data_IF_539735158675
#
_entry.id   IF_539735158675
#
_cell.length_a   1.000
_cell.length_b   1.000
_cell.length_c   1.000
_cell.angle_alpha   90.00
_cell.angle_beta   90.00
_cell.angle_gamma   90.00
#
_symmetry.space_group_name_H-M   'P 1'
#
loop_
_entity.id
_entity.type
_entity.pdbx_description
1 polymer ?
#
# COMPACT_ATOMS: atom_id res chain seq x y z
N UNK A 1 0.85 10.61 33.60
CA UNK A 1 2.22 11.29 33.65
C UNK A 1 2.35 11.02 32.13
N UNK A 2 3.06 11.82 31.15
CA UNK A 2 3.13 11.32 29.58
C UNK A 2 4.04 10.72 29.81
N UNK A 3 4.28 9.30 29.16
CA UNK A 3 5.36 8.56 28.67
C UNK A 3 5.81 9.05 27.23
N UNK A 4 7.01 8.69 27.77
CA UNK A 4 8.11 8.59 25.72
C UNK A 4 7.91 7.47 25.01
N UNK A 5 6.87 7.45 23.69
CA UNK A 5 6.87 6.48 23.01
C UNK A 5 6.99 6.77 21.63
N UNK A 6 7.81 5.55 21.23
CA UNK A 6 8.35 5.66 19.88
C UNK A 6 7.19 4.46 19.13
N UNK A 7 6.93 4.92 18.11
CA UNK A 7 6.70 4.12 17.12
C UNK A 7 6.69 3.84 15.72
N UNK A 8 7.14 2.64 15.85
CA UNK A 8 7.95 1.96 13.95
C UNK A 8 6.59 1.64 13.53
N UNK A 9 6.30 1.71 12.30
CA UNK A 9 5.31 1.06 11.56
C UNK A 9 6.18 0.59 10.19
N UNK A 10 5.50 -1.00 9.93
CA UNK A 10 6.24 -1.77 9.20
C UNK A 10 4.89 -2.08 7.99
N UNK A 11 5.56 -2.68 6.90
CA UNK A 11 4.02 -3.49 5.86
C UNK A 11 3.67 -2.20 4.92
N UNK A 12 2.63 -2.13 5.10
CA UNK A 12 1.95 -1.52 3.51
C UNK A 12 1.00 -0.40 4.21
N UNK A 13 0.33 0.10 3.01
CA UNK A 13 0.24 1.78 3.30
C UNK A 13 -1.26 1.63 4.22
N UNK A 14 -1.82 0.22 4.37
CA UNK A 14 -2.76 0.44 5.62
C UNK A 14 -2.52 -0.16 7.12
N UNK A 15 -0.93 -0.47 7.09
CA UNK A 15 -0.73 -0.49 8.55
C UNK A 15 -0.22 1.35 8.49
N UNK A 16 0.32 1.86 7.80
CA UNK A 16 0.75 3.55 7.87
C UNK A 16 -0.68 3.79 8.47
N UNK A 17 -1.71 4.31 7.60
CA UNK A 17 -2.65 4.90 8.17
C UNK A 17 -2.70 4.43 9.38
N UNK A 18 -2.73 3.17 9.91
CA UNK A 18 -3.34 2.62 11.26
C UNK A 18 -2.01 3.57 12.48
N UNK A 19 -0.91 3.15 11.77
CA UNK A 19 0.16 4.03 12.72
C UNK A 19 -0.12 5.80 12.90
N UNK A 20 -0.38 6.26 12.07
CA UNK A 20 -0.52 7.74 11.90
C UNK A 20 -2.16 8.01 12.65
N UNK A 21 -2.73 7.16 12.69
CA UNK A 21 -4.40 6.87 13.70
C UNK A 21 -3.87 6.87 15.24
N UNK A 22 -2.95 6.03 15.54
CA UNK A 22 -2.28 5.66 17.12
C UNK A 22 -1.53 6.69 17.82
N UNK A 23 -0.93 7.25 16.40
CA UNK A 23 0.26 8.65 16.93
C UNK A 23 -0.90 9.72 17.46
N UNK A 24 -2.13 9.52 16.76
CA UNK A 24 -3.24 10.79 17.02
C UNK A 24 -3.35 10.72 18.02
N UNK A 25 -4.01 9.14 18.53
CA UNK A 25 -4.68 9.03 19.68
C UNK A 25 -3.69 9.03 21.07
N UNK A 26 -2.29 8.73 20.68
CA UNK A 26 -1.33 9.34 21.72
C UNK A 26 -0.76 10.88 22.17
N UNK A 27 -0.70 11.33 21.29
CA UNK A 27 -0.77 12.93 21.29
C UNK A 27 -1.81 13.64 21.58
N UNK A 28 -2.88 13.39 21.68
CA UNK A 28 -4.23 13.68 22.64
C UNK A 28 -4.55 13.45 23.44
N UNK A 29 -3.87 12.16 24.34
CA UNK A 29 -3.82 11.50 25.78
C UNK A 29 -2.65 12.19 26.04
N UNK A 30 -1.58 12.97 25.26
CA UNK A 30 -0.57 14.13 26.05
C UNK A 30 0.82 13.28 26.35
N UNK A 31 0.72 12.06 25.41
CA UNK A 31 2.11 11.08 25.70
C UNK A 31 2.93 12.12 24.71
N UNK A 32 4.56 11.85 24.91
CA UNK A 32 5.64 12.61 24.08
C UNK A 32 6.01 11.27 22.79
N UNK A 33 5.49 11.59 21.87
CA UNK A 33 6.19 10.79 20.43
C UNK A 33 7.63 10.76 20.20
N UNK A 34 8.32 10.02 19.99
CA UNK A 34 9.79 10.24 19.77
C UNK A 34 10.00 9.91 18.66
N UNK A 35 11.20 9.99 17.79
CA UNK A 35 11.61 8.92 17.05
C UNK A 35 12.68 7.92 17.29
N UNK A 36 13.45 8.36 18.02
CA UNK A 36 14.67 7.15 18.51
C UNK A 36 13.99 6.28 20.14
N UNK A 37 14.54 5.25 19.60
CA UNK A 37 14.26 4.27 20.59
C UNK A 37 14.87 4.05 21.75
N UNK A 38 15.90 4.16 22.22
CA UNK A 38 16.89 4.56 22.82
C UNK A 38 16.08 5.76 24.37
N UNK A 39 15.99 5.36 25.42
CA UNK A 39 15.07 6.46 26.51
C UNK A 39 13.39 6.55 26.26
N UNK A 40 12.90 5.57 25.55
CA UNK A 40 11.62 5.12 25.61
C UNK A 40 10.97 4.60 26.85
N UNK A 41 9.97 5.34 27.22
CA UNK A 41 8.95 4.55 28.21
C UNK A 41 8.19 3.10 27.25
N UNK A 42 7.81 3.37 26.24
CA UNK A 42 7.36 1.68 25.62
C UNK A 42 7.44 2.39 23.62
N UNK A 43 7.92 1.02 23.24
CA UNK A 43 8.34 1.11 22.08
C UNK A 43 6.62 -0.03 21.20
N UNK A 44 6.47 1.10 20.32
CA UNK A 44 5.10 0.35 19.44
C UNK A 44 5.63 0.15 18.05
N UNK A 45 5.06 -1.64 17.92
CA UNK A 45 5.81 -2.44 16.65
C UNK A 45 4.43 -2.45 15.38
N UNK A 46 4.21 -1.63 14.86
CA UNK A 46 2.76 -1.88 13.90
C UNK A 46 3.31 -3.02 12.98
N UNK A 47 2.98 -4.22 12.85
CA UNK A 47 3.84 -5.11 12.20
C UNK A 47 2.91 -5.58 11.32
N UNK A 48 3.56 -6.28 9.80
CA UNK A 48 2.75 -7.07 8.54
C UNK A 48 3.20 -8.78 9.25
N UNK A 49 2.33 -8.96 8.86
CA UNK A 49 1.60 -10.54 8.73
C UNK A 49 1.37 -11.22 7.72
N UNK A 50 1.43 -10.51 6.41
CA UNK A 50 1.16 -11.17 5.53
C UNK A 50 1.73 -12.26 4.71
N UNK A 51 2.89 -11.74 4.59
CA UNK A 51 3.81 -12.93 3.60
C UNK A 51 5.35 -13.20 4.55
N UNK A 52 5.97 -14.22 4.46
CA UNK A 52 7.04 -14.77 5.62
C UNK A 52 8.11 -13.75 5.32
N UNK A 53 8.75 -13.07 4.35
CA UNK A 53 9.99 -12.03 4.65
C UNK A 53 8.91 -11.04 5.22
N UNK A 54 8.20 -10.28 5.46
CA UNK A 54 7.46 -9.60 6.19
C UNK A 54 7.15 -10.07 7.73
N UNK A 55 6.77 -11.14 8.22
CA UNK A 55 6.89 -11.97 9.32
C UNK A 55 8.57 -11.63 9.75
N UNK A 56 9.33 -12.11 8.91
CA UNK A 56 10.42 -12.39 9.40
C UNK A 56 11.16 -10.57 10.05
N UNK A 57 11.14 -9.62 8.80
CA UNK A 57 11.08 -8.25 9.43
C UNK A 57 10.56 -7.87 10.81
N UNK A 58 9.06 -8.04 11.15
CA UNK A 58 8.55 -7.73 12.19
C UNK A 58 9.32 -8.37 13.27
N UNK A 59 9.36 -9.42 13.05
CA UNK A 59 10.16 -10.57 14.04
C UNK A 59 11.57 -9.78 14.54
N UNK A 60 12.18 -9.81 13.15
CA UNK A 60 13.66 -9.27 13.86
C UNK A 60 13.74 -7.59 14.68
N UNK A 61 12.92 -6.89 13.94
CA UNK A 61 12.57 -5.97 14.71
C UNK A 61 12.01 -5.77 15.71
N UNK A 62 11.08 -6.68 16.53
CA UNK A 62 10.79 -6.75 17.59
C UNK A 62 12.13 -7.51 18.79
N UNK A 63 12.70 -8.41 18.52
CA UNK A 63 14.03 -8.76 18.67
C UNK A 63 15.28 -7.99 19.28
N UNK A 64 15.61 -6.87 18.02
CA UNK A 64 15.99 -5.47 18.14
C UNK A 64 15.62 -4.71 19.56
N UNK A 65 14.40 -4.64 19.41
CA UNK A 65 13.85 -3.74 20.60
C UNK A 65 14.40 -4.18 22.14
N UNK A 66 14.14 -5.95 21.91
CA UNK A 66 14.26 -6.36 23.14
C UNK A 66 15.91 -6.37 23.99
N UNK A 67 16.26 -6.37 22.38
CA UNK A 67 18.13 -6.34 23.25
C UNK A 67 18.25 -4.47 23.56
N UNK A 68 17.58 -3.71 23.32
CA UNK A 68 17.52 -1.89 23.62
C UNK A 68 16.99 -2.18 25.21
N UNK A 69 15.69 -3.00 25.10
CA UNK A 69 14.95 -3.17 26.74
C UNK A 69 16.07 -3.88 27.51
N UNK A 70 16.56 -4.87 27.18
CA UNK A 70 17.78 -5.68 28.44
C UNK A 70 18.47 -4.89 28.70
N UNK A 71 19.36 -3.89 27.56
CA UNK A 71 20.40 -2.81 27.73
C UNK A 71 19.48 -1.66 28.72
N UNK A 72 18.33 -1.75 28.93
CA UNK A 72 17.91 -0.86 30.00
C UNK A 72 17.29 0.70 29.21
N UNK A 73 17.76 0.96 28.09
CA UNK A 73 17.32 2.15 27.21
C UNK A 73 15.62 2.01 27.20
N UNK A 74 15.11 0.63 27.05
CA UNK A 74 13.85 0.61 26.77
C UNK A 74 12.57 0.20 27.81
N UNK A 75 11.50 0.36 27.93
CA UNK A 75 11.14 -0.18 29.42
C UNK A 75 10.19 -1.10 29.33
N UNK A 76 9.28 -1.20 28.10
CA UNK A 76 8.06 -1.92 27.22
C UNK A 76 8.02 -1.69 25.89
N UNK A 77 7.60 -3.17 25.46
CA UNK A 77 7.03 -3.17 24.09
C UNK A 77 5.47 -3.61 23.80
N UNK A 78 5.26 -3.37 22.69
CA UNK A 78 3.50 -3.52 22.30
C UNK A 78 3.87 -3.87 21.43
N UNK A 79 3.28 -4.56 20.73
CA UNK A 79 3.49 -4.99 19.07
C UNK A 79 1.29 -4.78 18.80
N UNK A 80 1.48 -4.24 17.55
CA UNK A 80 0.17 -4.64 17.24
C UNK A 80 0.33 -4.84 15.80
N UNK A 81 -0.90 -4.67 14.93
CA UNK A 81 -1.29 -4.71 13.61
C UNK A 81 -1.56 -6.54 12.70
N UNK A 82 -0.81 -6.64 11.58
CA UNK A 82 -1.70 -7.78 10.98
C UNK A 82 -0.70 -9.36 11.69
N UNK A 83 0.23 -9.06 12.38
CA UNK A 83 1.68 -10.10 12.59
C UNK A 83 0.93 -10.55 14.19
N UNK A 84 0.16 -9.78 14.66
CA UNK A 84 -0.09 -10.01 16.36
C UNK A 84 -1.93 -10.46 16.07
N UNK A 85 -2.53 -10.29 15.14
CA UNK A 85 -3.75 -10.56 14.90
C UNK A 85 -3.84 -12.05 14.01
N UNK A 86 -2.81 -12.53 13.67
CA UNK A 86 -2.78 -13.69 12.96
C UNK A 86 -1.91 -14.93 14.05
N UNK A 87 -1.25 -14.42 14.65
CA UNK A 87 0.00 -15.59 15.45
C UNK A 87 -0.16 -15.15 16.82
N UNK A 88 -1.45 -14.98 17.41
CA UNK A 88 -1.62 -14.02 19.00
C UNK A 88 -0.72 -15.01 19.55
N UNK A 89 -1.18 -16.57 20.02
CA UNK A 89 -0.40 -17.05 20.74
C UNK A 89 0.87 -17.95 20.33
N UNK A 90 1.24 -17.43 19.12
CA UNK A 90 2.56 -17.94 18.67
C UNK A 90 3.51 -16.63 19.81
N UNK A 91 3.20 -15.59 19.09
CA UNK A 91 4.06 -14.19 19.90
C UNK A 91 4.33 -14.96 21.31
N UNK A 92 2.85 -15.21 21.86
CA UNK A 92 3.26 -15.00 23.28
C UNK A 92 4.00 -15.81 24.04
N UNK A 93 4.35 -17.45 23.19
CA UNK A 93 5.00 -18.40 23.69
C UNK A 93 6.40 -17.99 23.35
N UNK A 94 6.64 -17.50 21.54
CA UNK A 94 7.70 -17.42 21.36
C UNK A 94 8.77 -16.44 21.74
N UNK A 95 8.11 -14.99 21.98
CA UNK A 95 8.84 -13.68 22.41
C UNK A 95 8.47 -13.41 23.69
N UNK A 96 8.51 -13.69 24.37
CA UNK A 96 8.35 -13.34 26.12
C UNK A 96 8.49 -11.82 25.97
N UNK A 97 9.78 -11.47 25.49
CA UNK A 97 9.86 -10.04 25.81
C UNK A 97 9.13 -9.12 25.32
N UNK A 98 7.64 -9.31 24.51
CA UNK A 98 6.07 -8.41 24.47
C UNK A 98 5.60 -8.56 25.87
N UNK A 99 5.64 -7.17 25.90
CA UNK A 99 4.57 -6.42 27.04
C UNK A 99 3.22 -6.78 27.05
N UNK A 100 2.49 -6.63 25.60
CA UNK A 100 1.60 -6.91 25.59
C UNK A 100 1.21 -6.69 23.66
N UNK A 101 -0.09 -6.58 23.70
CA UNK A 101 -0.44 -6.95 21.78
C UNK A 101 -1.86 -6.40 21.78
N UNK A 102 -2.00 -5.99 20.86
CA UNK A 102 -3.54 -5.41 20.11
C UNK A 102 -3.84 -5.97 18.52
N UNK A 103 -4.80 -6.28 18.39
CA UNK A 103 -5.27 -7.22 16.69
C UNK A 103 -5.62 -5.91 16.01
N UNK A 104 -5.93 -6.28 14.94
CA UNK A 104 -6.35 -5.11 13.78
C UNK A 104 -7.57 -4.74 14.04
N UNK A 105 -8.64 -4.81 15.11
CA UNK A 105 -10.16 -4.79 15.03
C UNK A 105 -9.66 -3.24 16.55
N UNK A 106 -8.63 -3.56 17.30
CA UNK A 106 -8.52 -2.56 18.61
C UNK A 106 -7.40 -1.20 18.30
N UNK A 107 -7.21 -0.69 17.33
CA UNK A 107 -6.05 0.48 17.42
C UNK A 107 -6.44 1.62 18.28
N UNK A 108 -7.28 1.58 18.56
CA UNK A 108 -8.54 2.96 18.82
C UNK A 108 -8.09 2.29 20.83
N UNK A 109 -8.04 1.24 21.05
CA UNK A 109 -7.27 1.31 22.61
C UNK A 109 -6.15 1.12 23.00
N UNK A 110 -4.77 1.71 21.96
CA UNK A 110 -3.79 2.46 21.97
C UNK A 110 -3.36 2.63 23.41
N UNK A 111 -3.75 3.82 23.71
CA UNK A 111 -3.76 4.66 25.34
C UNK A 111 -3.62 3.88 26.18
N UNK A 112 -5.00 3.00 26.40
CA UNK A 112 -5.19 2.02 27.43
C UNK A 112 -4.14 0.99 27.04
N UNK A 113 -3.64 0.40 26.45
CA UNK A 113 -2.99 -0.96 26.75
C UNK A 113 -1.72 0.20 27.04
N UNK A 114 -1.06 1.66 26.39
CA UNK A 114 -0.03 2.17 26.88
C UNK A 114 0.04 2.37 28.40
N UNK A 115 -1.17 2.59 28.70
CA UNK A 115 -1.67 2.98 30.27
C UNK A 115 -1.25 1.48 31.77
N UNK A 116 -1.69 0.03 30.41
CA UNK A 116 -1.66 -0.85 31.60
C UNK A 116 -0.48 -1.59 31.58
N UNK A 117 0.37 -1.53 30.62
CA UNK A 117 1.60 -2.03 30.45
C UNK A 117 2.61 -1.35 31.06
N UNK A 118 2.37 -0.13 31.45
CA UNK A 118 3.22 0.64 32.59
C UNK A 118 2.67 0.87 33.57
N UNK A 119 1.97 0.33 33.87
CA UNK A 119 1.31 -0.31 35.45
C UNK A 119 1.91 -2.08 35.83
N UNK A 120 2.69 -2.48 34.97
CA UNK A 120 2.40 -3.67 34.92
C UNK A 120 1.17 -5.00 34.63
N UNK A 121 0.35 -4.48 33.79
CA UNK A 121 -0.45 -5.31 33.42
C UNK A 121 0.43 -6.01 31.71
N UNK A 122 -0.49 -7.00 31.34
CA UNK A 122 0.02 -7.44 29.88
C UNK A 122 -1.22 -7.32 29.37
N UNK A 123 -1.16 -6.49 28.42
CA UNK A 123 -2.56 -6.20 27.93
C UNK A 123 -2.79 -7.08 26.44
N UNK A 124 -4.04 -7.65 26.03
CA UNK A 124 -3.95 -8.81 24.86
C UNK A 124 -5.62 -8.24 24.77
N UNK A 125 -5.14 -7.20 23.17
CA UNK A 125 -6.66 -6.71 23.11
C UNK A 125 -7.17 -7.21 21.51
N UNK A 126 -7.62 -7.69 21.61
CA UNK A 126 -8.53 -8.44 20.12
C UNK A 126 -10.11 -8.25 19.71
N UNK A 127 -10.34 -7.55 19.89
CA UNK A 127 -11.26 -6.77 19.41
C UNK A 127 -12.12 -7.18 18.00
N UNK A 128 -13.38 -7.19 17.88
CA UNK A 128 -14.07 -7.61 16.86
C UNK A 128 -13.16 -7.20 15.01
N UNK A 129 -12.07 -7.66 14.90
CA UNK A 129 -11.72 -6.95 13.40
C UNK A 129 -12.77 -6.98 11.91
N UNK A 130 -14.09 -7.41 12.19
CA UNK A 130 -15.17 -6.99 11.40
C UNK A 130 -16.09 -6.10 12.09
N UNK A 131 -15.83 -5.49 13.30
CA UNK A 131 -16.70 -4.26 13.37
C UNK A 131 -16.74 -2.89 12.37
N UNK A 132 -17.44 -1.88 12.91
CA UNK A 132 -17.50 -0.66 12.24
C UNK A 132 -16.01 -0.06 12.21
N UNK A 133 -15.60 0.75 11.21
CA UNK A 133 -14.03 0.99 11.25
C UNK A 133 -15.05 2.53 11.99
N UNK A 134 -13.74 2.59 12.98
CA UNK A 134 -13.37 3.89 13.77
C UNK A 134 -13.12 5.21 13.04
N UNK A 135 -14.09 6.16 13.06
CA UNK A 135 -13.33 7.16 12.63
C UNK A 135 -12.23 7.92 13.73
N UNK A 136 -11.15 7.83 13.43
CA UNK A 136 -9.93 8.86 14.40
C UNK A 136 -9.04 9.37 13.54
N UNK A 137 -8.85 10.72 13.76
CA UNK A 137 -8.42 11.60 13.17
C UNK A 137 -6.62 11.37 13.28
N UNK A 138 -5.79 11.60 12.55
CA UNK A 138 -4.28 10.65 12.48
C UNK A 138 -3.19 12.23 12.40
N UNK A 139 -2.05 11.65 12.37
CA UNK A 139 -0.80 12.63 12.23
C UNK A 139 -0.11 12.40 10.92
N UNK A 140 -0.15 12.81 10.29
CA UNK A 140 0.57 12.53 8.38
C UNK A 140 2.17 12.17 8.42
N UNK A 141 2.33 10.78 8.49
CA UNK A 141 3.71 10.78 8.08
C UNK A 141 4.12 10.74 6.99
N UNK A 142 3.42 10.23 6.13
CA UNK A 142 4.03 10.57 4.84
C UNK A 142 5.08 11.55 4.11
N UNK A 143 5.50 11.84 3.53
CA UNK A 143 6.50 11.99 2.54
C UNK A 143 5.73 13.83 2.10
N UNK A 144 6.58 14.80 2.04
CA UNK A 144 5.84 16.30 1.74
C UNK A 144 4.68 16.11 0.61
N UNK A 145 3.62 16.67 0.60
CA UNK A 145 2.88 16.74 -0.38
C UNK A 145 1.60 15.83 -0.80
N UNK A 146 1.75 14.47 -0.25
CA UNK A 146 0.71 13.46 -0.24
C UNK A 146 0.55 12.63 0.93
N UNK A 147 -0.81 12.13 0.63
CA UNK A 147 -1.33 11.18 1.79
C UNK A 147 -1.75 10.01 1.43
N UNK A 148 -1.67 8.87 2.12
CA UNK A 148 -2.85 7.97 1.56
C UNK A 148 -3.94 7.86 2.46
N UNK A 149 -5.40 8.17 1.26
CA UNK A 149 -6.71 8.27 1.84
C UNK A 149 -7.27 6.44 1.78
N UNK A 150 -7.44 6.01 3.35
CA UNK A 150 -8.18 4.65 3.39
C UNK A 150 -9.82 4.75 3.19
N UNK A 151 -10.37 4.25 2.31
CA UNK A 151 -12.03 4.33 2.45
C UNK A 151 -12.30 2.82 2.52
N UNK A 152 -11.70 1.81 2.71
CA UNK A 152 -12.90 0.85 3.18
C UNK A 152 -11.43 -0.14 4.15
N UNK A 153 -12.32 -1.33 4.65
CA UNK A 153 -11.40 -2.16 5.57
C UNK A 153 -11.94 -3.53 5.19
N UNK A 154 -10.77 -4.49 5.44
CA UNK A 154 -10.87 -6.37 5.17
C UNK A 154 -11.19 -6.70 3.18
N UNK A 155 -11.64 -7.60 3.35
CA UNK A 155 -12.00 -8.02 2.18
C UNK A 155 -12.77 -9.32 1.64
N UNK A 156 -13.53 -9.38 0.90
CA UNK A 156 -14.56 -10.31 0.58
C UNK A 156 -14.09 -11.30 -0.53
N UNK A 157 -12.88 -11.06 -1.66
CA UNK A 157 -12.45 -11.45 -2.63
C UNK A 157 -12.13 -13.25 -2.66
N UNK A 158 -11.76 -13.46 -1.18
CA UNK A 158 -11.09 -14.78 -1.16
C UNK A 158 -10.63 -15.39 -1.92
N UNK A 159 -9.32 -14.89 -2.48
CA UNK A 159 -8.42 -15.38 -3.33
C UNK A 159 -7.63 -15.99 -2.18
N UNK A 160 -7.33 -17.49 -3.12
CA UNK A 160 -7.26 -18.54 -2.69
C UNK A 160 -5.45 -18.57 -1.97
N UNK A 161 -4.70 -17.49 -2.60
CA UNK A 161 -3.17 -17.27 -1.70
C UNK A 161 -3.23 -16.11 -0.25
N UNK A 162 -4.41 -15.54 -0.53
CA UNK A 162 -4.86 -14.72 0.47
C UNK A 162 -5.10 -14.84 2.16
N UNK A 163 -4.47 -14.34 2.97
CA UNK A 163 -4.68 -14.57 4.50
C UNK A 163 -5.34 -13.22 5.07
N UNK A 164 -5.65 -11.99 4.40
CA UNK A 164 -6.61 -10.84 4.41
C UNK A 164 -7.72 -10.64 5.03
N UNK A 165 -8.93 -11.87 4.42
CA UNK A 165 -9.99 -11.60 5.19
C UNK A 165 -9.88 -12.59 6.41
N UNK A 166 -9.12 -13.16 7.04
CA UNK A 166 -8.51 -14.42 8.56
C UNK A 166 -8.25 -12.75 9.31
N UNK A 167 -7.29 -11.89 8.63
CA UNK A 167 -6.41 -11.01 9.39
C UNK A 167 -7.06 -10.02 9.63
N UNK A 168 -7.73 -9.10 8.63
CA UNK A 168 -8.52 -7.67 9.13
C UNK A 168 -10.46 -7.94 8.49
N UNK A 169 -10.78 -9.25 8.76
CA UNK A 169 -12.25 -9.49 8.50
C UNK A 169 -12.48 -9.39 6.82
N UNK A 170 -14.12 -9.40 7.38
CA UNK A 170 -15.41 -8.43 6.00
C UNK A 170 -15.31 -6.85 5.61
N UNK A 171 -15.18 -7.47 4.21
CA UNK A 171 -15.44 -6.24 3.47
C UNK A 171 -15.79 -4.86 4.10
N UNK A 172 -16.16 -4.03 4.64
CA UNK A 172 -16.65 -2.84 5.09
C UNK A 172 -15.90 -1.34 4.53
N UNK A 173 -17.07 -0.19 3.95
CA UNK A 173 -16.84 0.38 3.50
C UNK A 173 -16.59 1.74 4.49
N UNK A 174 -16.05 2.55 4.49
CA UNK A 174 -16.13 4.04 5.24
C UNK A 174 -17.33 4.49 4.56
N UNK A 175 -17.61 5.84 5.20
CA UNK A 175 -18.91 6.64 4.50
C UNK A 175 -18.69 7.73 3.90
N UNK A 176 -19.17 8.28 3.09
CA UNK A 176 -18.66 9.22 2.13
C UNK A 176 -18.57 10.37 2.78
N UNK A 177 -19.35 10.85 3.50
CA UNK A 177 -18.82 12.05 4.66
C UNK A 177 -17.96 12.15 5.24
N UNK A 178 -17.63 10.74 5.85
CA UNK A 178 -16.42 10.82 6.69
C UNK A 178 -15.01 10.52 5.90
N UNK A 179 -14.79 10.05 4.93
CA UNK A 179 -14.15 10.45 3.72
C UNK A 179 -13.46 11.85 2.87
N UNK A 180 -14.55 12.00 2.51
CA UNK A 180 -14.69 13.84 2.25
C UNK A 180 -14.17 14.75 3.27
N UNK A 181 -14.62 14.65 4.49
CA UNK A 181 -14.07 15.69 5.72
C UNK A 181 -12.42 15.03 5.85
N UNK A 182 -12.27 14.10 6.14
CA UNK A 182 -10.73 13.78 6.46
C UNK A 182 -9.82 13.87 4.80
N UNK A 183 -10.21 14.16 3.85
CA UNK A 183 -9.72 14.17 2.33
C UNK A 183 -9.64 15.99 2.23
N UNK A 184 -10.52 16.88 2.72
CA UNK A 184 -10.59 18.04 3.76
C UNK A 184 -9.19 18.59 4.19
N UNK A 185 -9.42 17.69 5.57
CA UNK A 185 -7.81 17.73 6.66
C UNK A 185 -7.11 17.82 6.18
N UNK A 186 -6.61 16.92 5.38
CA UNK A 186 -5.39 16.67 4.66
C UNK A 186 -5.07 17.54 3.24
N UNK A 187 -6.36 18.34 2.57
CA UNK A 187 -5.99 19.44 2.10
C UNK A 187 -5.27 20.73 2.62
N UNK A 188 -6.24 21.13 3.79
CA UNK A 188 -5.85 22.03 4.42
C UNK A 188 -4.08 21.78 5.48
N UNK A 189 -3.78 20.84 5.32
CA UNK A 189 -2.06 20.50 5.82
C UNK A 189 -1.92 20.57 5.03
N UNK A 190 -2.15 21.08 3.76
CA UNK A 190 -1.10 20.95 2.51
C UNK A 190 -0.45 19.88 1.37
N UNK A 191 -1.65 18.65 1.65
CA UNK A 191 -1.42 17.81 0.88
C UNK A 191 -1.58 18.17 -0.21
N UNK A 192 -0.99 17.72 -1.69
CA UNK A 192 -1.56 18.33 -3.03
C UNK A 192 -1.99 16.59 -3.96
N UNK A 193 -1.51 15.23 -3.25
CA UNK A 193 -1.98 14.27 -3.75
C UNK A 193 -2.74 13.11 -2.75
N UNK A 194 -4.27 12.80 -2.95
CA UNK A 194 -4.63 11.44 -2.60
C UNK A 194 -4.05 10.19 -2.93
N UNK A 195 -3.81 9.42 -2.37
CA UNK A 195 -3.70 8.20 -2.51
C UNK A 195 -4.56 7.20 -1.85
N UNK A 196 -5.59 6.83 -2.74
CA UNK A 196 -7.44 5.87 -2.52
C UNK A 196 -6.53 4.67 -2.37
N UNK A 197 -7.02 4.02 -1.12
CA UNK A 197 -6.39 2.77 -0.81
C UNK A 197 -7.55 1.91 0.30
N UNK A 198 -7.43 0.49 -0.11
CA UNK A 198 -8.19 -0.42 1.00
C UNK A 198 -7.88 -1.47 0.08
N UNK A 199 -7.84 -2.17 0.60
CA UNK A 199 -7.84 -4.15 0.34
C UNK A 199 -8.41 -4.28 -1.42
N UNK A 200 -9.39 -3.35 -1.76
CA UNK A 200 -10.14 -3.31 -2.97
C UNK A 200 -10.39 -1.84 -2.71
N UNK A 201 -10.42 -1.00 -3.49
CA UNK A 201 -11.16 0.17 -3.81
C UNK A 201 -12.48 0.47 -4.89
N UNK A 202 -12.61 -0.88 -5.52
CA UNK A 202 -13.87 -0.96 -6.55
C UNK A 202 -14.94 -1.11 -5.82
N UNK A 203 -15.09 -2.29 -4.86
CA UNK A 203 -16.01 -2.31 -4.10
C UNK A 203 -16.94 -1.02 -3.25
N UNK A 204 -15.89 -0.28 -2.82
CA UNK A 204 -16.47 0.94 -2.20
C UNK A 204 -18.08 1.04 -2.50
N UNK A 205 -19.05 1.50 -1.03
CA UNK A 205 -20.01 1.64 -1.51
C UNK A 205 -21.29 0.21 -1.24
N UNK A 206 -20.63 -0.98 -1.47
CA UNK A 206 -21.11 -2.38 -2.25
C UNK A 206 -22.18 -2.56 -0.96
N UNK A 207 -21.65 -2.32 -0.15
CA UNK A 207 -22.06 -2.31 1.41
C UNK A 207 -23.02 -1.37 2.19
N UNK A 208 -22.52 0.11 1.81
CA UNK A 208 -23.24 0.83 1.80
C UNK A 208 -24.80 1.14 1.10
N UNK A 209 -24.87 1.04 -0.18
CA UNK A 209 -25.54 0.91 -1.40
C UNK A 209 -26.27 0.32 -1.92
N UNK A 210 -25.84 -1.24 -1.94
CA UNK A 210 -25.91 -2.34 -2.43
C UNK A 210 -25.53 -2.28 -3.95
N UNK A 211 -24.60 -1.72 -3.92
CA UNK A 211 -23.62 -1.21 -5.85
C UNK A 211 -22.57 -0.72 -5.04
N UNK A 212 -21.47 -1.36 -6.25
CA UNK A 212 -19.77 -0.07 -6.43
C UNK A 212 -20.28 0.83 -6.32
N UNK A 213 -19.96 1.69 -6.16
CA UNK A 213 -19.80 3.20 -6.33
C UNK A 213 -18.90 3.95 -5.88
N UNK A 214 -17.77 3.40 -6.16
CA UNK A 214 -16.75 4.38 -6.09
C UNK A 214 -16.18 5.85 -7.37
N UNK A 215 -16.77 5.47 -8.23
CA UNK A 215 -17.07 6.68 -9.26
C UNK A 215 -18.15 8.08 -8.34
N UNK A 216 -18.87 7.71 -7.45
CA UNK A 216 -19.39 8.63 -6.68
C UNK A 216 -18.64 9.09 -5.88
N UNK A 217 -17.72 8.62 -4.94
CA UNK A 217 -16.70 8.96 -3.86
C UNK A 217 -15.66 9.74 -4.63
N UNK A 218 -15.23 9.56 -6.08
CA UNK A 218 -14.29 10.34 -6.88
C UNK A 218 -14.69 11.98 -7.00
N UNK A 219 -16.04 11.90 -7.60
CA UNK A 219 -17.00 12.81 -7.69
C UNK A 219 -16.38 14.00 -6.89
N UNK A 220 -16.60 13.63 -5.64
CA UNK A 220 -17.08 14.30 -4.39
C UNK A 220 -15.75 14.97 -3.71
N UNK A 221 -14.36 14.09 -4.20
CA UNK A 221 -12.85 13.94 -3.93
C UNK A 221 -12.26 15.20 -4.99
N UNK A 222 -12.56 14.90 -6.34
CA UNK A 222 -12.48 16.02 -7.40
C UNK A 222 -12.61 17.16 -6.69
N UNK A 223 -13.92 17.70 -6.06
CA UNK A 223 -14.13 18.94 -5.77
C UNK A 223 -13.45 19.80 -4.52
N UNK A 224 -12.72 18.86 -4.16
CA UNK A 224 -11.87 19.17 -2.42
C UNK A 224 -10.93 20.62 -3.53
N UNK A 225 -10.50 21.85 -2.73
CA UNK A 225 -9.96 22.63 -3.11
C UNK A 225 -8.67 22.27 -2.77
N UNK A 226 -7.15 22.94 -3.02
CA UNK A 226 -5.98 22.00 -2.69
C UNK A 226 -5.07 20.93 -2.83
N UNK A 227 -6.45 19.82 -3.52
CA UNK A 227 -6.06 18.48 -4.23
C UNK A 227 -6.07 18.81 -5.47
N UNK A 228 -4.87 18.09 -6.23
CA UNK A 228 -4.00 18.26 -7.35
C UNK A 228 -4.60 16.64 -8.31
N UNK A 229 -3.91 16.05 -7.39
CA UNK A 229 -3.84 14.97 -7.93
C UNK A 229 -4.40 13.67 -6.49
N UNK A 230 -5.28 12.44 -7.35
CA UNK A 230 -6.23 11.48 -6.76
C UNK A 230 -5.40 10.49 -7.17
N UNK A 231 -4.65 9.36 -6.96
CA UNK A 231 -4.47 8.14 -7.40
C UNK A 231 -4.98 7.15 -6.81
N UNK A 232 -5.07 6.32 -7.45
CA UNK A 232 -6.04 4.42 -7.62
C UNK A 232 -5.53 3.69 -7.43
N UNK A 233 -5.00 3.00 -6.41
CA UNK A 233 -4.17 1.99 -5.96
C UNK A 233 -5.59 0.41 -5.59
N UNK A 234 -4.95 -0.69 -6.23
CA UNK A 234 -5.75 -1.96 -5.56
C UNK A 234 -7.27 -1.69 -6.34
N UNK A 235 -7.10 -1.64 -7.66
CA UNK A 235 -8.51 -2.14 -8.23
C UNK A 235 -8.46 -3.72 -8.95
N UNK A 236 -9.96 -3.84 -8.34
CA UNK A 236 -10.14 -5.31 -8.93
C UNK A 236 -10.92 -5.00 -10.62
N UNK A 237 -10.47 -5.69 -11.86
CA UNK A 237 -10.41 -5.82 -13.20
C UNK A 237 -11.91 -6.12 -12.51
N UNK A 238 -12.67 -7.04 -12.45
CA UNK A 238 -14.57 -7.03 -12.66
C UNK A 238 -15.28 -6.41 -12.46
N UNK A 239 -15.08 -4.59 -11.43
CA UNK A 239 -15.78 -3.77 -11.43
C UNK A 239 -15.32 -2.60 -12.24
N UNK A 240 -14.38 -2.55 -12.66
CA UNK A 240 -14.24 -1.55 -13.30
C UNK A 240 -15.12 -1.67 -14.39
N UNK A 241 -16.29 -0.26 -14.19
CA UNK A 241 -17.43 -0.43 -15.58
C UNK A 241 -17.02 1.24 -15.92
N UNK A 242 -17.81 1.17 -17.24
CA UNK A 242 -17.82 2.14 -18.07
C UNK A 242 -17.95 3.84 -17.34
N UNK A 243 -19.00 3.83 -16.18
CA UNK A 243 -18.79 5.32 -15.72
C UNK A 243 -17.44 5.98 -14.87
N UNK A 244 -16.58 4.21 -14.28
CA UNK A 244 -15.91 4.74 -13.71
C UNK A 244 -14.40 5.13 -14.54
N UNK A 245 -14.94 4.38 -15.84
CA UNK A 245 -13.36 4.57 -16.90
C UNK A 245 -13.51 5.73 -17.58
N UNK A 246 -15.28 6.60 -17.74
CA UNK A 246 -15.52 8.05 -18.28
C UNK A 246 -14.62 8.80 -17.54
N UNK A 247 -15.03 8.69 -15.77
CA UNK A 247 -14.98 9.67 -15.07
C UNK A 247 -13.17 9.72 -14.83
N UNK A 248 -12.46 8.69 -14.63
CA UNK A 248 -10.94 8.40 -14.90
C UNK A 248 -10.54 9.18 -16.12
N UNK A 249 -10.92 9.08 -17.51
CA UNK A 249 -11.09 10.00 -18.29
C UNK A 249 -11.15 11.22 -18.60
N UNK A 250 -11.60 11.66 -18.44
CA UNK A 250 -12.43 12.96 -18.29
C UNK A 250 -12.09 14.19 -16.94
N UNK A 251 -11.32 13.27 -15.81
CA UNK A 251 -11.27 14.43 -14.85
C UNK A 251 -9.62 14.35 -13.88
N UNK A 252 -9.16 15.91 -14.94
CA UNK A 252 -7.86 16.17 -15.03
C UNK A 252 -7.08 15.96 -12.98
N UNK A 253 -7.62 15.79 -12.06
CA UNK A 253 -7.37 15.58 -10.93
C UNK A 253 -7.23 13.87 -10.25
N UNK A 254 -8.08 13.30 -11.38
CA UNK A 254 -7.29 11.93 -11.39
C UNK A 254 -6.40 11.43 -12.28
N UNK A 255 -5.15 11.01 -11.69
CA UNK A 255 -4.09 10.38 -12.06
C UNK A 255 -4.13 9.67 -13.07
N UNK A 256 -4.06 9.22 -14.47
CA UNK A 256 -3.98 8.65 -15.10
C UNK A 256 -2.78 7.28 -15.24
N UNK A 257 -3.10 6.44 -13.65
CA UNK A 257 -2.54 5.78 -13.33
C UNK A 257 -3.22 4.61 -12.44
N UNK A 258 -2.86 3.86 -12.52
CA UNK A 258 -3.98 2.72 -12.31
C UNK A 258 -3.52 1.23 -12.32
N UNK A 259 -3.45 1.02 -10.62
CA UNK A 259 -3.08 -0.35 -9.90
C UNK A 259 -3.72 -0.98 -9.97
N UNK A 260 -4.17 -2.09 -10.94
CA UNK A 260 -4.78 -3.20 -11.30
C UNK A 260 -4.03 -4.91 -11.06
N UNK A 261 -4.32 -5.11 -9.83
CA UNK A 261 -2.98 -6.31 -9.24
C UNK A 261 -3.71 -7.97 -9.70
N UNK A 262 -3.27 -8.32 -11.07
CA UNK A 262 -3.98 -9.54 -11.74
C UNK A 262 -3.96 -10.79 -11.27
N UNK A 263 -2.55 -10.56 -10.47
CA UNK A 263 -1.62 -11.93 -9.91
C UNK A 263 -1.18 -13.02 -11.09
N UNK A 264 -1.98 -13.47 -12.48
CA UNK A 264 -1.53 -14.26 -13.41
C UNK A 264 -2.32 -14.07 -14.61
N UNK A 265 -2.44 -14.11 -16.16
CA UNK A 265 -3.13 -14.35 -16.78
C UNK A 265 -3.79 -15.69 -17.79
N UNK A 266 -3.28 -16.59 -17.21
CA UNK A 266 -3.88 -17.92 -17.71
C UNK A 266 -4.98 -18.15 -16.68
N UNK A 267 -5.94 -18.97 -17.66
CA UNK A 267 -7.15 -19.26 -17.07
C UNK A 267 -7.28 -19.98 -15.85
N UNK A 268 -6.55 -20.94 -16.32
CA UNK A 268 -6.83 -22.30 -15.01
C UNK A 268 -6.27 -21.68 -13.72
N UNK A 269 -4.80 -21.17 -14.10
CA UNK A 269 -4.43 -20.20 -12.51
C UNK A 269 -5.01 -19.54 -11.75
N UNK A 270 -6.20 -18.42 -12.32
CA UNK A 270 -6.47 -17.73 -12.19
C UNK A 270 -8.16 -18.40 -11.69
N UNK A 271 -8.68 -19.42 -12.11
CA UNK A 271 -9.75 -20.15 -11.60
C UNK A 271 -9.19 -20.64 -10.11
N UNK A 272 -8.14 -21.36 -10.20
CA UNK A 272 -7.65 -22.20 -8.98
C UNK A 272 -7.21 -20.64 -7.78
N UNK A 273 -6.99 -19.55 -7.85
CA UNK A 273 -6.46 -18.67 -7.11
C UNK A 273 -8.17 -17.73 -6.99
N UNK A 274 -8.99 -18.24 -7.28
CA UNK A 274 -10.36 -17.97 -7.04
C UNK A 274 -10.28 -16.74 -7.30
N UNK A 275 -9.69 -16.17 -8.24
CA UNK A 275 -9.90 -15.14 -9.06
C UNK A 275 -11.30 -14.74 -10.41
N UNK A 276 -11.91 -13.87 -9.90
CA UNK A 276 -13.54 -13.73 -10.81
C UNK A 276 -13.30 -13.34 -12.28
N UNK A 277 -12.29 -13.48 -12.72
CA UNK A 277 -12.01 -12.56 -14.24
C UNK A 277 -10.74 -13.68 -14.76
N UNK A 278 -11.63 -14.09 -15.63
CA UNK A 278 -10.58 -14.51 -16.94
C UNK A 278 -9.44 -13.79 -17.64
N UNK A 279 -8.25 -14.36 -17.79
CA UNK A 279 -7.38 -13.61 -18.79
C UNK A 279 -8.06 -13.31 -20.13
N UNK A 280 -8.81 -14.04 -20.39
CA UNK A 280 -9.37 -12.87 -21.64
C UNK A 280 -10.28 -11.66 -21.60
N UNK A 281 -10.86 -11.82 -19.93
CA UNK A 281 -11.67 -10.46 -19.60
C UNK A 281 -10.19 -9.82 -19.05
N UNK A 282 -9.68 -9.59 -18.15
CA UNK A 282 -8.56 -9.31 -18.28
C UNK A 282 -7.76 -8.62 -19.23
N UNK A 283 -7.39 -9.15 -20.60
CA UNK A 283 -7.10 -8.80 -21.98
C UNK A 283 -7.72 -7.47 -22.23
N UNK A 284 -9.05 -7.76 -22.81
CA UNK A 284 -10.33 -7.12 -22.62
C UNK A 284 -10.17 -6.15 -22.39
N UNK A 285 -10.35 -5.96 -20.99
CA UNK A 285 -10.37 -4.84 -20.11
C UNK A 285 -9.10 -3.33 -20.03
N UNK A 286 -7.82 -4.12 -20.09
CA UNK A 286 -6.65 -3.23 -20.28
C UNK A 286 -6.71 -2.67 -21.48
N UNK A 287 -7.01 -3.41 -23.11
CA UNK A 287 -6.85 -3.39 -24.16
C UNK A 287 -8.55 -1.68 -24.34
N UNK A 288 -9.19 -1.56 -23.32
CA UNK A 288 -10.52 -0.73 -23.34
C UNK A 288 -10.33 0.71 -22.28
N UNK A 289 -9.21 -0.21 -21.40
CA UNK A 289 -8.87 1.54 -20.81
C UNK A 289 -7.12 1.83 -21.43
N UNK A 290 -6.58 1.08 -22.11
CA UNK A 290 -5.54 2.07 -23.24
C UNK A 290 -6.44 2.62 -24.11
N UNK A 291 -7.86 2.43 -24.95
CA UNK A 291 -8.52 2.68 -25.68
C UNK A 291 -8.91 4.15 -25.32
N UNK A 292 -9.74 4.55 -24.06
CA UNK A 292 -10.53 5.37 -23.70
C UNK A 292 -9.83 6.31 -22.88
N UNK A 293 -8.45 6.21 -21.87
CA UNK A 293 -7.55 6.92 -21.14
C UNK A 293 -6.27 7.15 -21.89
N UNK A 294 -6.15 8.81 -22.03
CA UNK A 294 -5.08 8.49 -23.20
C UNK A 294 -4.36 8.88 -21.93
N UNK A 295 -2.49 8.28 -22.32
CA UNK A 295 -1.74 9.04 -21.47
C UNK A 295 -1.56 8.15 -20.00
N UNK A 296 -2.21 6.55 -20.26
CA UNK A 296 -2.78 5.93 -18.82
C UNK A 296 -1.09 5.22 -18.73
N UNK A 297 -1.00 4.77 -17.20
CA UNK A 297 0.48 4.06 -16.83
C UNK A 297 -0.49 2.90 -16.47
N UNK A 298 -0.61 1.94 -16.48
CA UNK A 298 -0.86 0.34 -16.10
C UNK A 298 0.16 -0.20 -14.92
N UNK A 299 -0.32 -0.38 -13.75
CA UNK A 299 0.62 -1.39 -12.96
C UNK A 299 -0.46 -2.07 -12.77
N UNK A 300 0.38 -3.60 -12.03
CA UNK A 300 0.04 -4.67 -11.92
C UNK A 300 1.00 -5.14 -10.78
N UNK A 301 0.51 -6.10 -10.05
CA UNK A 301 1.37 -7.18 -9.16
C UNK A 301 0.73 -8.72 -9.42
N UNK A 302 1.89 -9.58 -10.27
CA UNK A 302 1.93 -11.29 -10.51
C UNK A 302 2.49 -11.87 -9.39
N UNK A 303 2.36 -12.92 -9.47
CA UNK A 303 2.76 -14.36 -8.15
C UNK A 303 3.29 -15.45 -9.48
N UNK A 304 4.39 -15.86 -9.08
CA UNK A 304 5.26 -16.60 -9.65
C UNK A 304 5.04 -18.09 -8.93
N UNK A 305 5.51 -18.95 -9.54
CA UNK A 305 4.99 -20.39 -8.61
C UNK A 305 3.86 -20.83 -8.07
N UNK A 306 2.91 -20.16 -8.54
CA UNK A 306 1.27 -20.79 -7.97
C UNK A 306 1.30 -21.77 -8.18
N UNK A 307 0.17 -22.58 -7.18
CA UNK A 307 -0.73 -23.90 -7.35
C UNK A 307 -0.69 -24.44 -8.93
N UNK A 308 -0.48 -25.20 -9.72
CA UNK A 308 -0.46 -25.66 -11.09
C UNK A 308 0.05 -25.10 -12.18
N UNK A 309 0.80 -23.54 -11.99
CA UNK A 309 1.88 -23.00 -12.66
C UNK A 309 2.87 -24.07 -13.32
N UNK A 310 2.92 -24.46 -14.29
CA UNK A 310 4.38 -25.38 -15.10
C UNK A 310 4.79 -24.41 -16.33
N UNK A 311 5.75 -24.66 -16.96
CA UNK A 311 6.24 -23.94 -17.63
C UNK A 311 5.24 -23.36 -19.33
N UNK A 312 4.22 -24.30 -19.50
CA UNK A 312 3.42 -23.43 -20.37
C UNK A 312 2.20 -22.22 -19.62
N UNK A 313 2.03 -22.00 -18.82
CA UNK A 313 1.31 -21.23 -18.05
C UNK A 313 2.25 -19.98 -17.43
N UNK A 314 3.62 -20.14 -17.68
CA UNK A 314 4.24 -19.25 -17.06
C UNK A 314 5.02 -18.82 -18.63
N UNK A 315 5.24 -19.29 -19.66
CA UNK A 315 5.59 -19.04 -21.09
C UNK A 315 4.23 -18.57 -21.79
N UNK A 316 3.17 -18.34 -20.97
CA UNK A 316 1.84 -17.64 -21.69
C UNK A 316 1.92 -16.20 -21.22
N UNK A 317 2.04 -16.48 -19.46
CA UNK A 317 2.46 -14.66 -18.64
C UNK A 317 3.45 -14.19 -19.62
N UNK A 318 4.51 -14.79 -19.47
CA UNK A 318 5.90 -14.08 -20.14
C UNK A 318 5.15 -12.74 -21.42
N UNK A 319 4.75 -13.87 -22.59
CA UNK A 319 4.25 -13.54 -23.71
C UNK A 319 3.28 -12.85 -23.80
N UNK A 320 2.39 -12.80 -22.94
CA UNK A 320 1.29 -11.93 -22.45
C UNK A 320 2.21 -10.60 -22.07
N UNK A 321 3.07 -10.35 -20.93
CA UNK A 321 3.54 -8.86 -20.89
C UNK A 321 4.18 -8.92 -22.00
N UNK A 322 5.24 -9.01 -22.87
CA UNK A 322 5.73 -8.72 -24.09
C UNK A 322 5.06 -7.99 -25.00
N UNK A 323 3.09 -8.55 -25.15
CA UNK A 323 2.64 -7.64 -26.21
C UNK A 323 1.70 -6.98 -25.55
N UNK A 324 1.33 -6.99 -24.00
CA UNK A 324 1.00 -5.42 -23.56
C UNK A 324 1.30 -4.61 -23.16
N UNK A 325 2.77 -4.81 -22.41
CA UNK A 325 4.02 -4.10 -22.01
C UNK A 325 3.49 -2.82 -21.10
N UNK A 326 3.12 -3.65 -20.21
CA UNK A 326 2.79 -2.99 -18.76
C UNK A 326 3.54 -2.13 -18.65
N UNK A 327 3.90 -0.99 -18.07
CA UNK A 327 4.19 0.56 -17.49
C UNK A 327 4.84 -0.12 -16.20
N UNK A 328 4.39 -0.73 -15.43
CA UNK A 328 4.79 -0.75 -13.88
C UNK A 328 4.41 -2.36 -13.41
N UNK A 329 4.67 -3.25 -13.08
CA UNK A 329 5.45 -4.50 -12.84
C UNK A 329 5.93 -4.90 -11.24
N UNK A 330 5.17 -5.50 -9.98
CA UNK A 330 5.74 -6.44 -9.23
C UNK A 330 5.45 -7.47 -9.55
N UNK A 331 6.33 -8.21 -9.04
CA UNK A 331 6.52 -9.56 -9.00
C UNK A 331 6.73 -10.45 -7.61
N UNK A 332 6.39 -10.86 -7.53
CA UNK A 332 6.30 -12.07 -6.13
C UNK A 332 6.71 -13.31 -6.30
N UNK A 333 7.84 -14.38 -5.46
CA UNK A 333 6.98 -15.71 -5.37
C UNK A 333 6.48 -16.27 -4.66
N UNK A 334 5.57 -16.87 -5.46
CA UNK A 334 4.33 -17.56 -4.27
C UNK A 334 4.90 -17.79 -2.98
N UNK A 335 4.24 -17.12 -1.95
CA UNK A 335 4.07 -17.71 -0.44
C UNK A 335 2.75 -18.31 0.08
N UNK A 336 3.31 -19.35 0.41
CA UNK A 336 1.92 -20.55 1.04
C UNK A 336 2.07 -20.01 2.28
N UNK A 337 1.10 -19.28 2.60
CA UNK A 337 0.69 -18.74 3.60
C UNK A 337 0.06 -19.63 4.51
N UNK A 338 0.24 -19.64 5.27
CA UNK A 338 -0.68 -20.84 6.82
C UNK A 338 -2.31 -20.20 6.95
N UNK A 339 -2.87 -21.32 6.41
CA UNK A 339 -4.62 -21.10 6.56
C UNK A 339 -4.92 -20.23 5.51
N UNK A 340 -4.26 -20.69 4.44
CA UNK A 340 -5.08 -19.89 3.06
C UNK A 340 -5.06 -21.28 2.50
N UNK A 341 -6.17 -21.52 1.41
CA UNK A 341 -6.37 -23.04 0.40
C UNK A 341 -5.29 -23.12 -0.34
N UNK A 342 -4.80 -22.12 -0.71
CA UNK A 342 -3.06 -22.05 -1.87
C UNK A 342 -1.89 -23.35 -0.84
N UNK A 343 -1.99 -22.66 -0.10
CA UNK A 343 -0.95 -23.60 0.86
C UNK A 343 -0.83 -24.91 1.32
N UNK A 344 -2.20 -25.56 0.80
CA UNK A 344 -2.05 -26.90 1.00
C UNK A 344 -2.45 -27.54 0.24
N UNK A 345 -2.72 -27.01 -1.15
CA UNK A 345 -2.62 -27.39 -2.81
C UNK A 345 -0.57 -28.13 -2.79
N UNK A 346 -1.13 -29.53 -3.40
CA UNK A 346 0.59 -29.82 -3.83
C UNK A 346 1.78 -29.76 -5.05
N UNK A 347 0.66 -29.20 -5.97
CA UNK A 347 1.04 -29.18 -7.29
C UNK A 347 1.71 -27.49 -7.52
N UNK A 348 2.50 -27.35 -6.44
CA UNK A 348 3.15 -26.27 -6.69
C UNK A 348 4.98 -26.34 -6.93
N UNK A 349 5.32 -25.38 -7.31
CA UNK A 349 6.98 -25.51 -8.19
C UNK A 349 7.63 -25.53 -6.67
N UNK A 350 8.97 -25.53 -6.72
CA UNK A 350 9.71 -25.63 -5.85
C UNK A 350 10.44 -23.98 -5.73
N UNK A 351 10.45 -23.35 -4.26
CA UNK A 351 10.58 -22.21 -3.89
C UNK A 351 12.05 -21.11 -5.13
N UNK A 352 12.53 -21.83 -5.12
CA UNK A 352 13.86 -21.53 -6.09
C UNK A 352 13.24 -21.17 -7.71
N UNK A 353 12.43 -22.08 -8.12
CA UNK A 353 12.08 -22.10 -9.51
C UNK A 353 10.93 -20.95 -9.57
N UNK A 354 10.08 -20.43 -8.71
CA UNK A 354 9.46 -19.54 -8.19
C UNK A 354 9.98 -18.09 -8.51
N UNK A 355 11.02 -18.04 -7.49
CA UNK A 355 12.03 -16.95 -7.63
C UNK A 355 12.52 -16.75 -9.03
N UNK A 356 13.71 -17.71 -9.46
CA UNK A 356 13.98 -17.77 -10.89
C UNK A 356 12.76 -17.19 -11.63
N UNK A 357 11.53 -17.46 -12.10
CA UNK A 357 10.56 -16.96 -12.49
C UNK A 357 9.96 -15.65 -12.35
N UNK A 358 10.04 -14.87 -10.95
CA UNK A 358 10.24 -13.86 -10.91
C UNK A 358 10.97 -12.76 -11.33
N UNK A 359 12.62 -13.36 -11.06
CA UNK A 359 13.17 -12.70 -11.59
C UNK A 359 13.52 -12.01 -13.51
N UNK A 360 13.15 -13.69 -14.02
CA UNK A 360 13.05 -13.63 -15.25
C UNK A 360 12.05 -12.25 -15.54
N UNK A 361 10.47 -12.61 -15.28
CA UNK A 361 9.56 -11.45 -15.49
C UNK A 361 10.76 -10.08 -15.20
N UNK A 362 11.24 -9.66 -14.27
CA UNK A 362 11.71 -8.19 -13.92
C UNK A 362 12.78 -8.03 -14.85
N UNK A 363 13.71 -9.14 -15.15
CA UNK A 363 14.47 -8.45 -16.57
C UNK A 363 13.41 -8.18 -17.55
N UNK A 364 12.41 -8.71 -17.95
CA UNK A 364 11.57 -8.39 -19.15
C UNK A 364 11.01 -6.77 -18.93
N UNK A 365 10.39 -6.81 -17.39
CA UNK A 365 9.99 -5.46 -16.76
C UNK A 365 11.16 -4.19 -16.82
N UNK A 366 12.45 -4.60 -16.87
CA UNK A 366 13.37 -3.65 -16.86
C UNK A 366 13.31 -3.28 -18.62
N UNK A 367 13.44 -3.56 -19.19
CA UNK A 367 13.32 -3.23 -20.79
C UNK A 367 12.23 -2.61 -21.01
N UNK A 368 10.88 -3.14 -20.95
CA UNK A 368 9.92 -2.39 -21.07
C UNK A 368 9.37 -0.83 -20.16
N UNK A 369 10.15 -0.96 -18.92
CA UNK A 369 10.25 0.59 -18.36
C UNK A 369 11.27 1.35 -18.94
N UNK A 370 12.37 1.05 -19.49
CA UNK A 370 13.17 1.83 -19.84
C UNK A 370 12.89 2.44 -21.11
N UNK A 371 12.38 1.62 -22.02
CA UNK A 371 11.42 2.43 -23.32
C UNK A 371 10.20 2.63 -22.96
N UNK A 372 9.55 3.11 -22.33
CA UNK A 372 8.58 4.09 -21.41
C UNK A 372 9.31 5.20 -20.99
N UNK A 373 10.34 5.28 -19.88
CA UNK A 373 11.12 6.47 -19.78
C UNK A 373 11.90 7.26 -21.06
N UNK A 374 12.39 6.24 -21.38
CA UNK A 374 13.12 7.00 -22.75
C UNK A 374 11.97 7.49 -23.61
N UNK A 375 10.95 7.30 -23.75
CA UNK A 375 9.68 7.91 -24.77
C UNK A 375 9.07 8.79 -23.53
N UNK A 376 9.59 9.34 -22.61
CA UNK A 376 9.92 10.87 -21.76
C UNK A 376 10.17 11.97 -21.86
N UNK A 377 11.51 11.30 -22.46
CA UNK A 377 12.88 12.39 -22.46
C UNK A 377 12.16 13.40 -23.65
N UNK A 378 12.62 14.89 -23.42
CA UNK A 378 11.96 16.01 -24.45
C UNK A 378 10.56 16.51 -23.66
N UNK A 379 9.90 15.49 -23.08
CA UNK A 379 8.75 16.56 -22.40
C UNK A 379 8.70 16.93 -21.05
N UNK A 380 7.81 17.92 -21.26
CA UNK A 380 7.49 18.99 -20.19
C UNK A 380 6.27 18.04 -19.13
N UNK A 381 6.78 17.48 -17.80
CA UNK A 381 5.95 16.83 -17.07
C UNK A 381 6.14 17.53 -15.68
N UNK A 382 4.63 17.56 -14.99
CA UNK A 382 4.45 18.13 -13.76
C UNK A 382 4.78 17.02 -12.69
N UNK A 383 5.78 17.75 -11.60
CA UNK A 383 6.14 16.49 -10.67
C UNK A 383 6.01 17.50 -9.24
N UNK A 384 5.59 16.60 -8.68
CA UNK A 384 5.57 16.56 -6.98
C UNK A 384 6.71 16.61 -6.32
N UNK A 385 7.55 17.31 -6.11
CA UNK A 385 8.87 17.49 -5.50
C UNK A 385 8.70 16.85 -4.03
N UNK A 386 9.66 15.93 -3.79
CA UNK A 386 9.47 15.34 -2.53
C UNK A 386 10.54 15.85 -1.71
N UNK A 387 11.82 15.80 -2.28
CA UNK A 387 12.70 15.82 -1.42
C UNK A 387 13.46 17.16 -2.32
N UNK A 388 14.81 17.27 -1.25
CA UNK A 388 15.85 18.90 -2.02
C UNK A 388 16.96 18.50 -0.99
N UNK A 389 18.04 18.04 -1.68
CA UNK A 389 19.22 17.89 -1.40
C UNK A 389 20.27 19.41 -0.56
N UNK A 390 21.17 18.64 0.24
CA UNK A 390 22.07 20.13 0.11
C UNK A 390 22.40 20.61 -1.00
N UNK A 391 22.30 19.77 -1.92
CA UNK A 391 23.27 20.26 -3.46
C UNK A 391 22.61 20.98 -4.30
N UNK A 392 21.29 21.14 -3.69
CA UNK A 392 20.42 22.08 -4.42
C UNK A 392 19.81 20.89 -5.75
N UNK A 393 20.05 19.92 -5.32
CA UNK A 393 19.12 18.78 -6.33
C UNK A 393 18.01 17.94 -5.87
N UNK A 394 16.80 18.42 -6.32
CA UNK A 394 15.62 18.21 -6.23
C UNK A 394 15.20 16.54 -6.31
N UNK A 395 14.34 16.14 -6.28
CA UNK A 395 14.00 14.49 -6.15
C UNK A 395 12.10 14.66 -6.14
N UNK A 396 11.16 13.80 -6.84
CA UNK A 396 10.15 13.88 -6.90
C UNK A 396 9.39 13.17 -7.98
N UNK A 397 8.10 12.85 -7.82
CA UNK A 397 7.34 11.81 -8.80
C UNK A 397 6.72 12.71 -9.53
N UNK A 398 6.63 11.96 -11.33
CA UNK A 398 5.14 12.36 -12.02
C UNK A 398 3.90 11.75 -11.96
N UNK A 399 2.96 11.96 -11.97
CA UNK A 399 1.73 11.04 -12.46
C UNK A 399 1.84 9.67 -12.45
N UNK A 400 2.81 9.28 -13.01
CA UNK A 400 3.35 7.79 -13.62
C UNK A 400 3.89 6.72 -12.75
N UNK A 401 4.35 7.21 -11.15
CA UNK A 401 5.01 7.04 -10.44
C UNK A 401 4.48 7.36 -9.14
N UNK A 402 4.17 6.00 -8.38
CA UNK A 402 3.66 6.11 -7.23
C UNK A 402 4.84 6.22 -6.25
N UNK A 403 4.44 6.60 -4.99
CA UNK A 403 5.74 6.36 -3.52
C UNK A 403 6.19 5.21 -3.42
N UNK A 404 7.54 5.27 -2.83
CA UNK A 404 7.72 4.09 -2.69
C UNK A 404 8.39 2.81 -3.61
N UNK A 405 7.69 2.71 -4.29
CA UNK A 405 7.45 1.35 -5.16
C UNK A 405 7.79 1.36 -6.65
N UNK A 406 7.60 3.24 -7.12
CA UNK A 406 7.78 3.30 -8.47
C UNK A 406 9.79 4.20 -8.99
N UNK A 407 9.74 4.30 -9.85
CA UNK A 407 11.05 5.83 -10.27
C UNK A 407 10.51 7.15 -9.53
N UNK A 408 11.98 7.48 -9.23
CA UNK A 408 11.73 8.97 -9.16
C UNK A 408 12.12 9.75 -10.33
N UNK A 409 12.02 11.23 -10.38
CA UNK A 409 12.30 12.34 -11.05
C UNK A 409 13.24 13.16 -10.41
N UNK A 410 14.39 13.24 -11.01
CA UNK A 410 15.65 13.87 -10.65
C UNK A 410 15.94 15.17 -11.02
N UNK A 411 15.88 16.21 -10.58
CA UNK A 411 15.91 17.68 -11.83
C UNK A 411 16.83 19.24 -10.73
N UNK A 412 17.28 19.57 -11.84
CA UNK A 412 17.76 20.57 -10.76
C UNK A 412 16.31 21.68 -10.70
N UNK A 413 16.26 22.96 -9.90
CA UNK A 413 15.60 23.83 -9.79
C UNK A 413 15.27 24.56 -8.26
N UNK A 414 14.19 25.22 -8.40
CA UNK A 414 14.10 25.80 -6.87
C UNK A 414 13.16 25.15 -6.19
N UNK A 415 12.41 24.40 -6.37
CA UNK A 415 11.12 23.56 -6.16
C UNK A 415 11.66 23.22 -4.34
N UNK A 416 10.57 23.25 -3.60
CA UNK A 416 10.27 22.74 -2.38
C UNK A 416 9.85 21.67 -2.27
N UNK A 417 9.91 20.44 -0.86
CA UNK A 417 9.41 19.52 -0.42
C UNK A 417 7.82 19.89 -0.62
N UNK A 418 7.11 19.06 -1.29
CA UNK A 418 5.50 19.71 -1.81
C UNK A 418 4.87 20.30 -2.18
N UNK A 419 5.87 20.95 -3.83
CA UNK A 419 5.56 21.95 -4.75
C UNK A 419 5.11 20.69 -5.84
N UNK A 420 4.63 21.29 -6.86
CA UNK A 420 3.90 20.86 -8.05
C UNK A 420 4.82 21.71 -9.15
N UNK A 421 5.84 21.43 -9.80
CA UNK A 421 6.17 21.76 -10.74
C UNK A 421 6.14 21.50 -12.06
N UNK A 422 6.53 21.99 -12.95
CA UNK A 422 7.34 21.45 -14.09
C UNK A 422 8.07 21.41 -14.98
N UNK A 423 8.68 20.22 -14.89
CA UNK A 423 10.23 19.55 -15.35
C UNK A 423 10.41 19.15 -16.83
N UNK A 424 11.25 19.82 -17.53
CA UNK A 424 11.64 19.40 -18.77
C UNK A 424 12.48 17.76 -18.54
N UNK A 425 12.27 17.05 -18.98
CA UNK A 425 12.96 15.58 -18.65
C UNK A 425 14.20 15.80 -19.76
N UNK A 426 15.39 15.30 -19.49
CA UNK A 426 16.47 15.20 -20.27
C UNK A 426 16.91 14.00 -20.28
N UNK A 427 16.92 13.31 -19.38
CA UNK A 427 17.59 11.85 -19.32
C UNK A 427 17.20 10.73 -18.95
N UNK A 428 17.48 9.76 -18.52
CA UNK A 428 16.64 8.13 -18.19
C UNK A 428 18.17 7.49 -17.77
N UNK A 429 18.04 7.13 -16.33
CA UNK A 429 18.88 5.95 -16.03
C UNK A 429 18.33 5.11 -15.04
N UNK A 430 18.70 3.50 -14.99
CA UNK A 430 17.97 2.79 -13.96
C UNK A 430 16.92 2.80 -13.59
N UNK A 431 16.10 2.98 -14.39
CA UNK A 431 14.16 2.81 -14.46
C UNK A 431 14.21 4.93 -13.55
N UNK A 432 14.91 5.36 -13.37
CA UNK A 432 14.57 6.94 -12.99
C UNK A 432 15.09 8.26 -13.81
N UNK A 433 14.23 9.15 -14.18
CA UNK A 433 13.94 10.15 -14.65
C UNK A 433 15.28 11.41 -14.36
N UNK A 434 15.42 12.14 -15.04
CA UNK A 434 16.49 13.48 -15.20
C UNK A 434 15.83 14.67 -15.75
N UNK A 435 15.73 15.61 -15.36
CA UNK A 435 15.51 17.09 -15.65
C UNK A 435 15.60 18.07 -14.99
N UNK A 436 15.17 19.04 -15.69
CA UNK A 436 15.28 20.58 -15.04
C UNK A 436 14.12 21.25 -15.25
N UNK A 437 13.67 21.92 -13.95
CA UNK A 437 12.81 23.10 -13.87
C UNK A 437 12.49 23.83 -14.66
N UNK A 438 11.65 24.24 -15.51
CA UNK A 438 11.22 25.13 -16.13
C UNK A 438 10.36 26.14 -15.28
N UNK A 439 10.56 27.41 -15.68
CA UNK A 439 10.04 28.94 -14.51
C UNK A 439 8.62 28.91 -16.31
N UNK A 440 7.49 28.77 -15.96
CA UNK A 440 6.35 29.55 -16.39
C UNK A 440 6.48 31.16 -16.21
#
# INVERSE_FOLDING_TARGET
MPYRICLISLGCAKNQVNSEQMLYLLNQAGHEVVGEVDGCDVAIVNTCGFIDSAKSEAIDQILQLAEVKKAGGLKKILVTGCLSQRYENDILESLPEVDGMLGTGSFGQICQAVEDVMHGGKPLYFGDKSGPIEEIGRVVTTGPGWAYLRIAEGCDNWCAFCAIPAIRGRYRSRTLDAIVQEAKELAALGVKELIVIAQDITRWGMDLYGKPSLALLLRELVKIEGIRWIRLHYLYPEIIDDELIDLIANEDKIVKYLDIPIQHINNDILRRMNRHCTGDEIRALLQKLRARIPGLVLRTSLITGLPGEGEAEFEELCTWLREVRLERVGVFPFSPEEGTPAAVMTDRCEPDEAQRRADLILELQAGIMDDYNAACIGRDMTVLCEHRAKSGMCSGRTYADSPEIDGTVYFTGAARPGDMVTVHITGCDDGDLAGEQIHE
#
